data_IF_551896667189
#
_entry.id   IF_551896667189
#
_cell.length_a   1.000
_cell.length_b   1.000
_cell.length_c   1.000
_cell.angle_alpha   90.00
_cell.angle_beta   90.00
_cell.angle_gamma   90.00
#
_symmetry.space_group_name_H-M   'P 1'
#
loop_
_entity.id
_entity.type
_entity.pdbx_description
1 polymer ?
#
# COMPACT_ATOMS: atom_id res chain seq x y z
N UNK A 1 -2.54 -6.91 16.51
CA UNK A 1 -2.65 -6.38 15.02
C UNK A 1 -3.34 -5.30 15.03
N UNK A 2 -2.93 -4.07 13.57
CA UNK A 2 -3.53 -2.91 13.62
C UNK A 2 -4.64 -3.49 12.58
N UNK A 3 -5.95 -3.15 12.78
CA UNK A 3 -7.09 -3.42 11.77
C UNK A 3 -6.88 -2.51 10.25
N UNK A 4 -6.83 -2.64 9.49
CA UNK A 4 -7.09 -2.24 7.83
C UNK A 4 -7.76 -0.55 8.11
N UNK A 5 -8.87 -0.69 8.57
CA UNK A 5 -9.42 1.00 9.48
C UNK A 5 -8.31 1.73 9.84
N UNK A 6 -7.90 1.30 10.67
CA UNK A 6 -6.82 2.39 11.36
C UNK A 6 -5.45 2.33 10.55
N UNK A 7 -5.10 1.52 9.57
CA UNK A 7 -4.25 2.39 8.82
C UNK A 7 -4.18 2.71 7.76
N UNK A 8 -5.62 2.80 7.32
CA UNK A 8 -6.07 3.99 6.01
C UNK A 8 -6.43 5.00 6.75
N UNK A 9 -6.55 5.10 8.10
CA UNK A 9 -7.39 6.28 8.60
C UNK A 9 -5.83 7.29 9.04
N UNK A 10 -4.99 6.46 9.87
CA UNK A 10 -3.54 6.70 9.50
C UNK A 10 -3.16 7.04 8.21
N UNK A 11 -3.55 6.74 7.13
CA UNK A 11 -3.00 7.00 6.04
C UNK A 11 -3.13 8.22 5.38
N UNK A 12 -4.94 8.56 5.42
CA UNK A 12 -5.50 9.29 5.51
C UNK A 12 -5.31 10.62 5.65
N UNK A 13 -4.57 10.67 6.82
CA UNK A 13 -4.18 11.63 8.14
C UNK A 13 -2.75 12.21 7.39
N UNK A 14 -1.88 11.39 7.14
CA UNK A 14 -0.75 11.85 6.49
C UNK A 14 -0.83 12.51 5.13
N UNK A 15 -1.60 11.96 4.43
CA UNK A 15 -1.91 12.95 3.28
C UNK A 15 -2.81 14.12 3.35
N UNK A 16 -3.56 14.39 4.49
CA UNK A 16 -3.98 15.56 4.83
C UNK A 16 -3.18 16.71 5.67
N UNK A 17 -2.16 15.81 6.48
CA UNK A 17 -1.15 16.77 6.64
C UNK A 17 -0.42 17.29 5.82
N UNK A 18 -0.04 16.69 4.83
CA UNK A 18 0.45 17.32 3.35
C UNK A 18 2.14 16.27 4.04
N UNK A 19 2.07 15.53 4.74
CA UNK A 19 3.55 15.19 5.59
C UNK A 19 3.83 14.11 4.18
N UNK A 20 4.78 14.28 3.36
CA UNK A 20 5.40 13.19 2.55
C UNK A 20 6.30 11.90 3.09
N UNK A 21 6.96 12.21 4.28
CA UNK A 21 7.25 11.24 5.54
C UNK A 21 6.98 10.23 5.63
N UNK A 22 5.77 10.76 6.54
CA UNK A 22 4.52 10.07 7.13
C UNK A 22 3.54 9.42 6.12
N UNK A 23 3.59 10.10 5.06
CA UNK A 23 3.29 9.24 3.76
C UNK A 23 3.70 8.02 3.18
N UNK A 24 5.25 7.92 2.92
CA UNK A 24 6.18 7.01 2.86
C UNK A 24 6.25 5.69 3.82
N UNK A 25 6.16 5.91 5.02
CA UNK A 25 5.99 5.41 6.22
C UNK A 25 5.10 4.22 6.43
N UNK A 26 4.41 4.56 4.96
CA UNK A 26 3.35 3.21 4.99
C UNK A 26 3.76 2.63 3.68
N UNK A 27 4.27 2.78 3.32
CA UNK A 27 5.37 1.82 1.87
C UNK A 27 6.23 1.05 2.14
N UNK A 28 6.63 -0.30 1.32
CA UNK A 28 7.94 -0.76 1.54
C UNK A 28 9.07 -0.28 0.26
N UNK A 29 9.77 -0.74 0.80
CA UNK A 29 10.98 0.07 0.21
C UNK A 29 10.73 -0.68 -1.26
N UNK A 30 10.10 -1.93 -1.82
CA UNK A 30 10.10 -2.72 -2.62
C UNK A 30 8.51 -2.78 -3.33
N UNK A 31 7.53 -1.38 -3.04
CA UNK A 31 6.16 -1.47 -3.52
C UNK A 31 6.16 -0.97 -5.24
N UNK A 32 5.16 -1.89 -5.42
CA UNK A 32 4.53 -1.73 -6.70
C UNK A 32 3.38 -0.50 -6.85
N UNK A 33 3.49 0.69 -7.22
CA UNK A 33 2.25 1.72 -7.11
C UNK A 33 1.85 1.28 -8.60
N UNK A 34 0.42 1.42 -9.00
CA UNK A 34 -0.41 1.51 -10.37
C UNK A 34 -1.37 2.64 -10.39
N UNK A 35 -1.02 3.44 -11.34
CA UNK A 35 -2.18 4.64 -11.16
C UNK A 35 -2.33 4.88 -12.93
N UNK A 36 -3.25 5.24 -13.65
CA UNK A 36 -3.44 5.75 -14.70
C UNK A 36 -2.84 7.35 -14.90
N UNK A 37 -2.82 7.93 -13.27
CA UNK A 37 -2.00 9.23 -13.44
C UNK A 37 -0.97 9.41 -13.48
N UNK A 38 0.04 8.23 -13.03
CA UNK A 38 1.33 7.81 -13.26
C UNK A 38 2.03 8.12 -14.75
N UNK A 39 0.75 7.39 -15.86
CA UNK A 39 1.24 7.11 -16.88
C UNK A 39 0.85 9.12 -17.95
N UNK A 40 -0.13 9.20 -17.12
CA UNK A 40 -0.44 10.66 -17.20
C UNK A 40 0.92 11.83 -17.00
N UNK A 41 1.43 11.97 -15.27
CA UNK A 41 2.36 12.17 -15.17
C UNK A 41 3.65 11.96 -16.26
N UNK A 42 3.94 10.94 -16.63
CA UNK A 42 5.27 11.14 -17.46
C UNK A 42 5.07 11.49 -18.79
N UNK A 43 3.84 11.87 -19.33
CA UNK A 43 4.06 12.33 -20.35
C UNK A 43 4.01 13.81 -20.70
N UNK A 44 2.74 14.19 -19.03
CA UNK A 44 2.70 15.82 -18.79
C UNK A 44 4.15 16.38 -18.51
N UNK A 45 5.36 15.60 -17.89
CA UNK A 45 6.51 15.99 -17.90
C UNK A 45 7.87 15.97 -18.21
N UNK A 46 7.54 15.10 -19.74
CA UNK A 46 7.91 14.56 -20.92
C UNK A 46 9.20 13.72 -20.11
N UNK A 47 8.67 12.83 -19.29
CA UNK A 47 9.93 11.30 -18.89
C UNK A 47 10.23 11.90 -17.47
N UNK A 48 10.00 13.37 -17.10
CA UNK A 48 10.71 13.22 -15.70
C UNK A 48 10.36 12.74 -14.55
N UNK A 49 8.94 12.75 -14.52
CA UNK A 49 8.31 11.84 -13.28
C UNK A 49 7.21 10.84 -13.71
N UNK A 50 7.07 9.77 -13.31
CA UNK A 50 6.21 8.95 -13.33
C UNK A 50 6.87 7.41 -14.49
N UNK A 51 6.21 6.82 -15.05
CA UNK A 51 6.35 5.64 -15.64
C UNK A 51 5.28 5.61 -17.19
N UNK A 52 5.43 5.04 -18.23
CA UNK A 52 5.23 5.45 -19.82
C UNK A 52 3.67 4.02 -19.51
N UNK A 53 3.93 2.81 -18.72
CA UNK A 53 3.21 1.85 -18.46
C UNK A 53 2.09 1.72 -17.37
N UNK A 54 2.52 3.29 -16.51
CA UNK A 54 1.40 3.47 -15.47
C UNK A 54 1.91 2.97 -14.00
N UNK A 55 3.32 2.63 -13.73
CA UNK A 55 3.62 1.19 -12.91
C UNK A 55 4.77 1.72 -12.31
N UNK A 56 4.83 2.25 -11.03
CA UNK A 56 6.05 2.76 -10.15
C UNK A 56 6.35 1.40 -9.06
N UNK A 57 8.22 1.30 -9.19
CA UNK A 57 8.40 0.26 -8.18
C UNK A 57 9.89 1.07 -7.62
N UNK A 58 9.48 0.44 -6.18
CA UNK A 58 10.22 0.82 -5.31
C UNK A 58 10.21 2.21 -4.53
N UNK A 59 10.41 2.39 -3.29
CA UNK A 59 9.78 3.68 -2.64
C UNK A 59 10.76 4.91 -3.65
N UNK A 60 11.58 5.04 -4.01
CA UNK A 60 12.27 6.42 -4.42
C UNK A 60 11.55 6.66 -5.34
N UNK A 61 11.11 6.01 -6.61
CA UNK A 61 9.94 6.34 -7.42
C UNK A 61 8.74 6.74 -7.11
N UNK A 62 8.39 6.14 -6.45
CA UNK A 62 7.23 6.70 -5.75
C UNK A 62 7.01 8.12 -4.83
N UNK A 63 8.41 8.25 -4.00
CA UNK A 63 8.42 9.56 -3.26
C UNK A 63 8.40 10.71 -4.39
N UNK A 64 8.88 10.21 -5.33
CA UNK A 64 9.50 11.54 -6.66
C UNK A 64 7.90 11.60 -7.21
N UNK A 65 7.25 10.95 -7.11
CA UNK A 65 5.54 11.11 -7.81
C UNK A 65 4.91 12.05 -6.86
N UNK A 66 5.16 11.72 -5.16
CA UNK A 66 4.15 11.73 -4.22
C UNK A 66 4.66 13.31 -4.27
N UNK A 67 6.32 13.55 -4.02
CA UNK A 67 6.60 14.86 -3.82
C UNK A 67 6.00 16.10 -4.86
N UNK A 68 5.76 15.53 -5.66
CA UNK A 68 5.51 16.38 -7.17
C UNK A 68 3.89 16.58 -6.52
N UNK A 69 2.75 15.91 -6.89
CA UNK A 69 1.78 15.60 -6.34
C UNK A 69 0.78 16.73 -4.82
N UNK A 70 1.49 17.08 -4.15
CA UNK A 70 1.80 17.29 -2.98
C UNK A 70 1.59 18.80 -2.87
N UNK A 71 3.15 19.10 -3.68
CA UNK A 71 3.32 20.66 -4.57
C UNK A 71 2.45 20.84 -5.45
N UNK A 72 1.91 20.16 -5.93
CA UNK A 72 1.06 20.89 -6.85
C UNK A 72 -0.74 20.92 -6.74
N UNK A 73 -0.82 20.11 -5.57
CA UNK A 73 -2.59 20.22 -4.87
C UNK A 73 -2.36 21.36 -3.57
N UNK A 74 -1.95 22.43 -3.45
CA UNK A 74 -2.39 23.07 -1.97
C UNK A 74 -3.26 22.81 -1.32
N UNK A 75 -4.90 22.69 -1.77
CA UNK A 75 -6.13 22.38 -1.58
C UNK A 75 -5.72 20.54 -0.92
N UNK A 76 -5.54 19.89 -1.28
CA UNK A 76 -5.53 18.41 -1.24
C UNK A 76 -6.00 18.03 0.13
N UNK A 77 -7.35 17.10 -0.41
CA UNK A 77 -7.64 16.75 1.27
C UNK A 77 -8.41 15.32 0.61
N UNK A 78 -8.16 14.27 1.71
CA UNK A 78 -8.80 13.05 1.33
C UNK A 78 -10.12 12.45 2.22
N UNK A 79 -10.95 12.19 1.84
CA UNK A 79 -12.23 11.93 2.79
C UNK A 79 -12.49 10.39 3.09
N UNK A 80 -12.25 9.75 4.26
CA UNK A 80 -12.51 8.47 4.01
C UNK A 80 -13.67 7.97 4.14
N UNK A 81 -14.19 7.53 3.16
CA UNK A 81 -15.55 6.69 3.22
C UNK A 81 -16.06 5.10 3.63
N UNK A 82 -15.06 4.71 3.15
CA UNK A 82 -14.91 3.12 3.42
C UNK A 82 -13.76 2.43 3.33
N UNK A 83 -13.76 1.19 4.27
CA UNK A 83 -12.45 0.37 4.08
C UNK A 83 -13.60 -1.55 4.36
N UNK A 84 -12.30 -2.03 3.25
CA UNK A 84 -13.02 -3.49 2.62
C UNK A 84 -12.06 -4.07 3.14
N UNK A 85 -12.32 -5.41 3.53
CA UNK A 85 -11.56 -6.47 3.39
C UNK A 85 -11.27 -7.33 1.59
N UNK A 86 -10.41 -7.44 1.48
CA UNK A 86 -10.68 -8.32 0.32
C UNK A 86 -10.31 -9.60 0.30
N UNK A 87 -9.78 -10.64 -0.39
CA UNK A 87 -9.55 -12.65 -0.09
C UNK A 87 -8.16 -12.33 0.40
N UNK A 88 -8.18 -14.04 0.71
CA UNK A 88 -6.93 -13.89 1.34
C UNK A 88 -5.67 -13.48 0.44
N UNK A 89 -4.55 -13.01 0.90
CA UNK A 89 -2.85 -12.02 0.67
C UNK A 89 -3.22 -11.43 1.18
N UNK A 90 -3.98 -10.54 2.06
CA UNK A 90 -3.84 -9.26 2.76
C UNK A 90 -4.05 -8.21 1.92
N UNK A 91 -5.12 -8.28 0.81
CA UNK A 91 -5.47 -7.02 0.25
C UNK A 91 -6.88 -6.43 1.11
N UNK A 92 -7.15 -5.19 0.51
CA UNK A 92 -8.31 -4.55 1.33
C UNK A 92 -8.28 -3.37 0.01
N UNK A 93 -9.58 -2.69 0.14
CA UNK A 93 -9.88 -1.61 -0.49
C UNK A 93 -10.50 -0.34 0.48
N UNK A 94 -9.76 0.91 0.01
CA UNK A 94 -9.95 2.48 0.47
C UNK A 94 -10.62 2.48 -0.61
N UNK A 95 -11.82 3.50 0.00
CA UNK A 95 -12.54 4.71 -1.14
C UNK A 95 -12.74 5.45 -0.30
N UNK A 96 -12.01 6.79 -0.66
CA UNK A 96 -11.83 8.13 -0.32
C UNK A 96 -12.73 9.17 -1.26
N UNK A 97 -13.33 10.48 -0.99
CA UNK A 97 -13.73 11.19 -1.93
C UNK A 97 -12.46 12.43 -1.73
N UNK A 98 -11.81 12.93 -3.10
CA UNK A 98 -11.03 14.19 -2.72
C UNK A 98 -11.58 15.73 -2.66
N UNK A 99 -10.95 16.48 -2.51
CA UNK A 99 -11.23 17.96 -2.29
C UNK A 99 -12.15 18.25 -3.61
N UNK A 100 -11.63 17.78 -4.34
CA UNK A 100 -12.33 17.85 -5.95
C UNK A 100 -14.00 17.61 -6.30
N UNK A 101 -14.64 16.70 -5.42
CA UNK A 101 -15.47 16.09 -5.32
C UNK A 101 -15.75 14.39 -5.86
N UNK A 102 -14.35 14.14 -6.71
CA UNK A 102 -14.15 12.78 -7.17
C UNK A 102 -13.91 11.64 -6.09
N UNK A 103 -14.71 10.37 -6.97
CA UNK A 103 -13.82 9.24 -5.91
C UNK A 103 -13.13 8.47 -6.10
N UNK A 104 -12.26 8.07 -5.38
CA UNK A 104 -11.09 7.32 -5.89
C UNK A 104 -11.43 5.58 -4.81
N UNK A 105 -11.06 5.11 -5.66
CA UNK A 105 -10.82 3.14 -4.92
C UNK A 105 -9.32 2.83 -4.86
N UNK A 106 -8.50 2.99 -3.87
CA UNK A 106 -7.39 2.26 -4.09
C UNK A 106 -7.01 0.75 -3.15
N UNK A 107 -7.02 -0.53 -4.11
CA UNK A 107 -6.82 -1.62 -3.56
C UNK A 107 -5.45 -1.75 -3.28
N UNK A 108 -4.97 -1.83 -2.08
CA UNK A 108 -3.94 -1.77 -0.84
C UNK A 108 -3.42 -3.20 -0.66
N UNK A 109 -2.09 -4.39 -0.54
CA UNK A 109 -1.80 -5.28 -0.29
C UNK A 109 -0.76 -4.84 0.63
N UNK A 110 -1.34 -5.62 1.71
CA UNK A 110 -0.19 -5.24 2.97
C UNK A 110 0.84 -5.99 3.04
N UNK A 111 1.75 -6.31 3.59
CA UNK A 111 2.55 -7.58 3.73
C UNK A 111 2.04 -8.14 5.09
N UNK A 112 2.56 -9.60 4.84
CA UNK A 112 2.19 -10.60 6.08
C UNK A 112 2.74 -9.94 7.32
N UNK A 113 2.59 -10.27 8.35
CA UNK A 113 2.91 -9.77 9.10
C UNK A 113 4.12 -10.58 9.60
N UNK A 114 5.28 -10.20 10.65
CA UNK A 114 6.46 -11.27 10.94
C UNK A 114 5.64 -12.30 11.39
N UNK A 115 5.77 -13.55 10.61
CA UNK A 115 5.48 -15.20 11.35
C UNK A 115 4.08 -15.88 10.47
N UNK A 116 3.27 -14.53 9.45
CA UNK A 116 2.40 -15.37 8.73
C UNK A 116 3.23 -15.67 7.27
N UNK A 117 4.26 -16.73 7.21
CA UNK A 117 4.96 -16.85 6.03
C UNK A 117 4.04 -17.83 5.47
N UNK A 118 3.89 -18.23 4.24
CA UNK A 118 2.86 -18.38 3.38
C UNK A 118 2.39 -19.91 3.54
N UNK A 119 1.29 -20.07 4.24
CA UNK A 119 0.86 -21.66 4.31
C UNK A 119 -0.67 -21.24 2.70
N UNK A 120 0.32 -21.55 1.47
CA UNK A 120 -0.56 -20.97 0.48
C UNK A 120 0.26 -22.00 -0.56
N UNK A 121 1.03 -22.68 -0.70
CA UNK A 121 1.63 -23.31 -1.96
C UNK A 121 1.81 -24.72 -1.55
N UNK A 122 1.06 -25.43 -0.96
CA UNK A 122 1.35 -27.43 -1.05
C UNK A 122 1.26 -27.85 -2.20
N UNK A 123 2.60 -28.12 -2.74
CA UNK A 123 3.17 -28.75 -3.78
C UNK A 123 2.92 -30.32 -3.59
N UNK A 124 1.60 -30.81 -4.65
CA UNK A 124 1.14 -31.88 -3.90
C UNK A 124 2.36 -33.50 -4.05
N UNK A 125 3.44 -33.37 -2.86
CA UNK A 125 4.13 -34.98 -3.19
C UNK A 125 4.38 -35.10 -1.45
N UNK A 126 4.31 -36.30 -1.19
CA UNK A 126 5.07 -37.02 -0.01
C UNK A 126 4.73 -36.81 1.40
N UNK A 127 3.70 -37.88 2.12
CA UNK A 127 3.78 -38.54 2.94
C UNK A 127 5.19 -39.37 3.16
N UNK A 128 5.90 -39.71 4.41
CA UNK A 128 5.92 -39.19 5.34
C UNK A 128 7.63 -39.63 5.95
N UNK A 129 8.76 -39.25 7.37
CA UNK A 129 7.76 -38.58 8.59
C UNK A 129 9.49 -38.16 9.30
N UNK A 130 9.64 -37.64 10.63
CA UNK A 130 9.08 -37.66 11.77
C UNK A 130 10.19 -37.46 12.57
N UNK A 131 9.68 -37.37 13.81
CA UNK A 131 10.50 -37.59 15.40
C UNK A 131 10.61 -35.74 15.44
N UNK A 132 10.78 -36.09 16.89
CA UNK A 132 10.67 -34.71 17.97
C UNK A 132 12.02 -34.44 19.17
N UNK A 133 12.66 -32.77 18.99
CA UNK A 133 13.07 -33.04 19.85
C UNK A 133 12.73 -30.96 19.88
N UNK A 134 12.74 -30.92 21.54
CA UNK A 134 12.47 -29.68 21.40
C UNK A 134 13.69 -28.18 21.91
N UNK A 135 13.01 -27.18 22.10
CA UNK A 135 14.28 -26.19 22.17
C UNK A 135 13.31 -25.05 23.21
N UNK A 136 13.70 -24.28 24.19
CA UNK A 136 13.07 -23.85 24.96
C UNK A 136 12.89 -21.79 24.54
N UNK A 137 11.67 -21.07 24.82
CA UNK A 137 11.23 -19.99 24.47
C UNK A 137 12.45 -18.88 25.47
N UNK A 138 12.85 -18.04 24.52
CA UNK A 138 13.21 -16.59 24.13
C UNK A 138 12.79 -15.93 23.67
N UNK A 139 12.38 -14.44 23.84
CA UNK A 139 12.47 -13.68 24.92
C UNK A 139 12.91 -12.08 24.41
N UNK A 140 11.85 -11.82 23.00
CA UNK A 140 11.96 -10.36 22.65
C UNK A 140 10.58 -9.67 22.63
N UNK A 141 10.07 -8.41 23.60
CA UNK A 141 9.39 -7.48 23.40
C UNK A 141 9.76 -7.20 22.21
N UNK A 142 8.69 -7.61 20.67
CA UNK A 142 8.82 -7.33 19.46
C UNK A 142 8.36 -6.07 19.35
N UNK A 143 8.91 -4.96 19.15
CA UNK A 143 8.52 -3.92 17.96
C UNK A 143 6.73 -4.58 17.74
N UNK A 144 5.79 -3.90 17.57
CA UNK A 144 4.46 -4.57 16.81
C UNK A 144 4.70 -3.89 14.93
N UNK A 145 5.31 -4.84 14.22
CA UNK A 145 5.87 -4.12 13.29
C UNK A 145 4.82 -3.48 12.30
N UNK A 146 4.89 -2.59 12.23
CA UNK A 146 3.47 -2.13 11.22
C UNK A 146 3.45 -2.39 9.85
N UNK A 147 2.51 -3.35 9.61
CA UNK A 147 2.44 -3.93 8.20
C UNK A 147 2.53 -2.86 6.80
N UNK A 148 3.59 -3.06 6.04
CA UNK A 148 3.99 -2.08 4.78
C UNK A 148 2.66 -2.17 3.83
N UNK A 149 2.46 -1.34 3.46
CA UNK A 149 1.73 -1.77 1.54
C UNK A 149 2.98 -1.99 0.80
N UNK A 150 2.64 -3.39 0.24
CA UNK A 150 3.45 -3.85 -0.92
C UNK A 150 2.81 -3.60 -2.27
N UNK A 151 1.83 -3.66 -2.78
CA UNK A 151 1.29 -3.03 -3.78
C UNK A 151 0.03 -2.19 -3.42
N UNK A 152 -0.30 -0.90 -4.64
CA UNK A 152 -1.02 -0.36 -4.47
C UNK A 152 -1.61 -0.18 -6.04
N UNK A 153 -3.10 -0.13 -6.24
CA UNK A 153 -3.28 -0.14 -7.24
C UNK A 153 -4.41 1.26 -7.04
N UNK A 154 -4.96 1.97 -8.28
CA UNK A 154 -5.49 3.22 -7.88
C UNK A 154 -6.66 3.71 -9.24
N UNK A 155 -7.46 3.01 -8.87
CA UNK A 155 -8.87 3.24 -9.36
C UNK A 155 -9.49 4.51 -9.46
N UNK A 156 -10.18 5.16 -10.59
CA UNK A 156 -10.54 6.44 -10.46
C UNK A 156 -12.21 6.32 -11.20
N UNK A 157 -13.23 6.97 -10.51
CA UNK A 157 -14.93 6.74 -11.36
C UNK A 157 -14.67 7.72 -13.05
N UNK A 158 -15.11 6.56 -13.58
CA UNK A 158 -14.89 6.90 -14.93
C UNK A 158 -15.80 8.31 -15.41
N UNK A 159 -15.65 9.20 -15.64
CA UNK A 159 -15.74 10.55 -16.31
C UNK A 159 -16.73 10.22 -17.50
N UNK A 160 -17.68 10.55 -17.49
CA UNK A 160 -18.37 9.94 -19.27
C UNK A 160 -18.66 11.61 -19.56
#
# INVERSE_FOLDING_TARGET
MESARKLAEDWVAAWNARDLDAVMSHYSPEVVFESPRVAAAFHATGGQVGSPDGVLRGLGALRQYFAQGISALPGLRLELQQVLEGPPGGWYGVQYTRETGAMVLETLRLAAAAGQAAAGEVAAAGQAEGDESGGSRSGGAGVQGRQLIVEARVFYEQVC
#
